data_IF_295458132254
#
_entry.id   IF_295458132254
#
_cell.length_a   1.000
_cell.length_b   1.000
_cell.length_c   1.000
_cell.angle_alpha   90.00
_cell.angle_beta   90.00
_cell.angle_gamma   90.00
#
_symmetry.space_group_name_H-M   'P 1'
#
loop_
_entity.id
_entity.type
_entity.pdbx_description
1 polymer ?
#
# COMPACT_ATOMS: atom_id res chain seq x y z
N UNK A 1 -16.54 4.70 -12.18
CA UNK A 1 -16.97 3.79 -11.43
C UNK A 1 -16.48 3.89 -10.01
N UNK A 2 -17.23 4.82 -8.77
CA UNK A 2 -16.53 4.57 -7.62
C UNK A 2 -16.60 2.58 -7.32
N UNK A 3 -15.44 3.09 -6.89
CA UNK A 3 -15.41 1.40 -6.56
C UNK A 3 -15.88 1.57 -4.80
N UNK A 4 -16.31 0.28 -4.75
CA UNK A 4 -17.41 0.29 -2.86
C UNK A 4 -16.26 0.82 -2.21
N UNK A 5 -14.49 0.48 -2.12
CA UNK A 5 -13.86 0.46 -1.28
C UNK A 5 -14.04 2.58 -1.16
N UNK A 6 -13.87 2.93 -2.42
CA UNK A 6 -14.11 4.64 -2.48
C UNK A 6 -15.39 5.30 -1.79
N UNK A 7 -16.81 4.29 -1.86
CA UNK A 7 -17.91 5.17 -1.13
C UNK A 7 -17.40 4.60 0.66
N UNK A 8 -16.94 3.83 0.79
CA UNK A 8 -16.13 3.43 2.24
C UNK A 8 -15.56 4.47 2.40
N UNK A 9 -14.43 4.45 2.28
CA UNK A 9 -13.33 5.51 2.88
C UNK A 9 -14.04 6.82 2.68
N UNK A 10 -15.16 7.42 2.04
CA UNK A 10 -15.61 8.32 2.33
C UNK A 10 -16.73 8.65 3.41
N UNK A 11 -17.44 7.47 3.99
CA UNK A 11 -17.88 7.36 4.74
C UNK A 11 -17.16 7.25 6.09
N UNK A 12 -16.18 6.33 6.13
CA UNK A 12 -15.49 5.72 7.28
C UNK A 12 -13.70 6.04 7.39
N UNK A 13 -13.76 6.92 6.43
CA UNK A 13 -11.80 7.44 6.58
C UNK A 13 -11.59 7.94 7.93
N UNK A 14 -12.39 8.78 8.48
CA UNK A 14 -12.29 9.44 9.85
C UNK A 14 -11.79 8.53 10.82
N UNK A 15 -11.94 7.20 10.88
CA UNK A 15 -12.01 6.32 12.12
C UNK A 15 -10.49 5.41 11.60
N UNK A 16 -10.27 5.78 10.49
CA UNK A 16 -8.74 5.26 10.01
C UNK A 16 -7.95 5.41 11.37
N UNK A 17 -7.31 4.26 11.28
CA UNK A 17 -5.79 4.51 12.32
C UNK A 17 -4.87 4.87 11.49
N UNK A 18 -4.17 6.09 11.72
CA UNK A 18 -2.65 5.94 11.32
C UNK A 18 -1.57 5.82 11.84
N UNK A 19 -0.82 5.36 11.09
CA UNK A 19 0.64 4.33 11.60
C UNK A 19 0.07 3.25 12.51
N UNK A 20 -0.98 2.52 11.47
CA UNK A 20 -1.44 1.00 11.94
C UNK A 20 -0.12 0.13 12.11
N UNK A 21 0.81 0.09 11.47
CA UNK A 21 1.81 -0.23 11.22
C UNK A 21 2.97 -0.26 12.49
N UNK A 22 3.01 0.86 13.57
CA UNK A 22 4.07 1.33 14.47
C UNK A 22 2.81 0.34 15.46
N UNK A 23 1.31 0.20 15.59
CA UNK A 23 0.64 -0.03 16.48
C UNK A 23 0.63 -1.63 16.59
N UNK A 24 0.53 -2.43 15.24
CA UNK A 24 1.18 -4.06 15.64
C UNK A 24 2.46 -4.31 16.04
N UNK A 25 3.21 -3.78 15.73
CA UNK A 25 4.76 -3.47 15.98
C UNK A 25 4.87 -3.46 17.55
N UNK A 26 4.05 -2.70 18.09
CA UNK A 26 4.11 -2.85 19.79
C UNK A 26 3.58 -3.65 20.51
N UNK A 27 1.84 -3.92 19.78
CA UNK A 27 1.63 -5.53 20.08
C UNK A 27 2.79 -6.30 19.81
N UNK A 28 3.14 -6.94 19.04
CA UNK A 28 4.34 -7.82 19.00
C UNK A 28 5.27 -7.84 20.04
N UNK A 29 5.85 -5.96 20.56
CA UNK A 29 6.82 -6.08 21.66
C UNK A 29 6.21 -6.89 23.16
N UNK A 30 5.03 -6.37 23.17
CA UNK A 30 4.31 -6.66 24.35
C UNK A 30 3.82 -8.04 24.27
N UNK A 31 3.57 -8.82 23.28
CA UNK A 31 3.88 -10.41 22.83
C UNK A 31 4.65 -11.42 23.27
N UNK A 32 6.20 -10.43 22.85
CA UNK A 32 7.47 -10.93 23.33
C UNK A 32 7.56 -11.03 24.68
N UNK A 33 7.15 -9.83 25.71
CA UNK A 33 7.65 -9.60 27.11
C UNK A 33 6.38 -10.66 27.80
N UNK A 34 5.50 -11.14 27.00
CA UNK A 34 3.93 -11.97 27.18
C UNK A 34 4.63 -13.47 27.74
N UNK A 35 5.44 -13.88 26.25
CA UNK A 35 5.94 -15.17 26.44
C UNK A 35 7.16 -15.68 26.83
N UNK A 36 7.75 -14.96 27.59
CA UNK A 36 8.73 -14.77 28.57
C UNK A 36 7.73 -15.54 29.75
N UNK A 37 6.83 -14.91 29.87
CA UNK A 37 5.93 -15.57 31.45
C UNK A 37 5.18 -16.85 31.04
N UNK A 38 5.03 -17.40 29.39
CA UNK A 38 4.60 -18.63 29.14
C UNK A 38 3.03 -18.27 29.14
N UNK A 39 2.59 -16.85 29.39
CA UNK A 39 0.85 -16.49 28.98
C UNK A 39 0.93 -16.07 27.52
N UNK A 40 1.31 -15.95 26.88
CA UNK A 40 1.10 -15.93 25.23
C UNK A 40 0.25 -17.17 24.80
N UNK A 41 -0.05 -18.51 25.47
CA UNK A 41 -0.94 -19.23 24.66
C UNK A 41 -2.06 -18.94 24.92
N UNK A 42 -2.27 -18.14 26.14
CA UNK A 42 -3.81 -17.90 26.42
C UNK A 42 -4.33 -16.68 25.54
N UNK A 43 -3.75 -16.12 24.46
CA UNK A 43 -3.90 -15.38 23.39
C UNK A 43 -3.92 -15.58 22.11
N UNK A 44 -3.40 -16.89 21.71
CA UNK A 44 -3.40 -17.56 20.52
C UNK A 44 -4.88 -18.06 20.23
N UNK A 45 -5.23 -17.47 18.98
CA UNK A 45 -6.39 -17.83 18.21
C UNK A 45 -6.56 -19.52 18.23
N UNK A 46 -7.37 -20.00 19.60
CA UNK A 46 -7.65 -21.50 19.59
C UNK A 46 -9.26 -21.52 19.51
N UNK A 47 -9.95 -22.00 18.45
CA UNK A 47 -11.53 -22.14 17.91
C UNK A 47 -12.13 -23.21 19.12
N UNK A 48 -11.32 -23.89 19.78
CA UNK A 48 -12.40 -24.95 20.30
C UNK A 48 -12.53 -23.83 21.84
N UNK A 49 -11.25 -23.16 22.40
CA UNK A 49 -11.40 -22.08 23.64
C UNK A 49 -12.49 -20.56 23.18
N UNK A 50 -12.74 -20.63 21.51
CA UNK A 50 -13.17 -19.33 21.44
C UNK A 50 -14.88 -19.88 21.46
N UNK A 51 -15.25 -21.09 20.81
CA UNK A 51 -16.95 -21.55 21.11
C UNK A 51 -16.57 -21.75 22.60
N UNK A 52 -15.96 -22.75 23.51
CA UNK A 52 -16.21 -22.18 24.96
C UNK A 52 -16.28 -20.93 25.95
N UNK A 53 -16.37 -19.96 25.00
CA UNK A 53 -16.55 -18.56 25.82
C UNK A 53 -15.35 -17.84 25.73
N UNK A 54 -14.06 -17.59 25.36
CA UNK A 54 -12.43 -17.32 25.30
C UNK A 54 -13.01 -16.08 24.24
N UNK A 55 -13.61 -15.70 24.09
CA UNK A 55 -14.14 -14.73 22.87
C UNK A 55 -12.47 -13.77 22.55
N UNK A 56 -12.10 -13.48 23.66
CA UNK A 56 -11.01 -12.57 23.61
C UNK A 56 -10.19 -12.73 22.31
N UNK A 57 -9.67 -14.00 22.48
CA UNK A 57 -9.04 -15.14 21.56
C UNK A 57 -9.39 -14.16 20.62
N UNK A 58 -10.10 -13.75 19.97
CA UNK A 58 -10.70 -13.14 18.18
C UNK A 58 -10.07 -12.17 17.93
N UNK A 59 -9.52 -10.75 19.15
CA UNK A 59 -8.68 -10.39 18.81
C UNK A 59 -7.57 -10.53 19.59
N UNK A 60 -7.03 -10.77 20.50
CA UNK A 60 -5.90 -10.80 21.43
C UNK A 60 -4.78 -11.76 19.98
N UNK A 61 -5.08 -12.94 19.61
CA UNK A 61 -4.20 -13.74 18.75
C UNK A 61 -2.88 -12.50 18.12
N UNK A 62 -3.09 -11.31 17.97
CA UNK A 62 -2.81 -10.17 16.86
C UNK A 62 -1.91 -9.78 17.89
N UNK A 63 -1.72 -9.85 18.94
CA UNK A 63 -0.41 -9.92 20.08
C UNK A 63 0.55 -10.85 19.78
N UNK A 64 0.30 -12.29 19.46
CA UNK A 64 0.81 -13.45 19.68
C UNK A 64 2.11 -13.10 18.52
N UNK A 65 3.39 -13.06 18.83
CA UNK A 65 4.44 -12.54 17.44
C UNK A 65 4.78 -13.70 16.80
N UNK A 66 5.22 -13.80 15.93
CA UNK A 66 5.40 -14.38 14.31
C UNK A 66 6.27 -15.65 14.64
N UNK A 67 7.05 -14.99 15.56
CA UNK A 67 8.55 -16.16 15.32
C UNK A 67 9.08 -15.67 16.40
N UNK A 68 9.78 -16.94 16.93
CA UNK A 68 10.69 -16.41 18.47
C UNK A 68 11.24 -15.13 18.46
N UNK A 69 12.01 -14.55 19.88
CA UNK A 69 12.84 -13.51 19.99
C UNK A 69 14.08 -14.22 19.65
N UNK A 70 14.80 -13.05 18.17
CA UNK A 70 16.42 -12.98 18.38
C UNK A 70 16.59 -12.02 17.87
N UNK A 71 18.08 -12.29 17.28
CA UNK A 71 18.62 -10.71 16.82
C UNK A 71 17.94 -10.67 15.86
N UNK A 72 17.67 -11.09 14.60
CA UNK A 72 16.81 -11.82 13.19
C UNK A 72 15.47 -11.15 12.99
N UNK A 73 14.91 -11.25 14.49
CA UNK A 73 13.75 -10.71 14.86
C UNK A 73 13.80 -9.29 14.77
N UNK A 74 14.01 -8.50 15.56
CA UNK A 74 14.38 -7.15 15.53
C UNK A 74 14.76 -6.76 14.05
N UNK A 75 14.96 -6.98 13.27
CA UNK A 75 15.76 -6.51 12.05
C UNK A 75 14.28 -6.77 11.21
N UNK A 76 13.62 -7.98 11.47
CA UNK A 76 12.33 -7.92 10.08
C UNK A 76 10.77 -7.35 11.14
N UNK A 77 10.97 -6.96 12.29
CA UNK A 77 10.08 -6.10 12.78
C UNK A 77 10.35 -4.90 11.95
N UNK A 78 11.78 -4.27 12.08
CA UNK A 78 11.70 -2.79 11.35
C UNK A 78 11.61 -2.59 9.95
N UNK A 79 11.39 -3.92 9.32
CA UNK A 79 11.32 -4.27 8.12
C UNK A 79 10.26 -4.41 7.72
N UNK A 80 9.10 -4.91 8.74
CA UNK A 80 7.76 -5.04 8.52
C UNK A 80 7.16 -3.46 8.77
N UNK A 81 7.54 -2.90 9.58
CA UNK A 81 7.13 -1.33 9.90
C UNK A 81 7.47 -0.50 8.77
N UNK A 82 8.79 -0.38 7.70
CA UNK A 82 9.06 0.40 6.99
C UNK A 82 8.26 -0.14 5.71
N UNK A 83 8.22 -1.26 5.51
CA UNK A 83 6.82 -2.38 4.61
C UNK A 83 5.92 -1.23 4.81
N UNK A 84 4.89 -1.75 5.96
CA UNK A 84 3.48 -0.90 6.59
C UNK A 84 3.46 -0.23 6.44
N UNK A 85 4.46 1.04 6.89
CA UNK A 85 4.65 2.62 6.36
C UNK A 85 4.99 2.92 4.75
N UNK A 86 5.15 2.46 4.43
CA UNK A 86 5.26 2.39 2.94
C UNK A 86 4.07 2.22 2.04
N UNK A 87 3.22 1.42 2.58
CA UNK A 87 1.83 0.81 2.03
C UNK A 87 0.84 1.47 2.44
N UNK A 88 1.38 2.30 3.80
CA UNK A 88 -0.03 3.34 4.23
C UNK A 88 0.04 4.37 3.71
N UNK A 89 1.17 4.94 3.33
CA UNK A 89 1.73 6.40 2.57
C UNK A 89 1.32 6.24 0.77
N UNK A 90 1.28 5.07 0.36
CA UNK A 90 0.96 4.85 -0.73
C UNK A 90 -0.63 4.42 -1.19
N UNK A 91 -1.15 3.98 -0.29
CA UNK A 91 -3.05 3.72 -0.33
C UNK A 91 -3.93 4.61 0.48
N UNK A 92 -2.66 5.54 1.23
CA UNK A 92 -3.78 6.05 2.47
C UNK A 92 -3.95 4.96 3.60
N UNK A 93 -4.41 5.72 5.38
CA UNK A 93 -4.58 5.04 5.95
C UNK A 93 -5.79 4.02 6.14
N UNK A 94 -6.73 4.73 5.23
CA UNK A 94 -8.24 3.84 5.57
C UNK A 94 -7.67 2.77 4.76
N UNK A 95 -7.40 2.57 3.69
CA UNK A 95 -7.14 1.16 2.97
C UNK A 95 -6.17 0.43 3.43
N UNK A 96 -5.20 1.28 3.61
CA UNK A 96 -4.24 -0.16 4.71
C UNK A 96 -4.76 -0.82 6.09
N UNK A 97 -5.45 0.17 6.59
CA UNK A 97 -6.69 -0.44 7.69
C UNK A 97 -7.36 -1.64 7.21
N UNK A 98 -8.11 -1.54 6.10
CA UNK A 98 -9.24 -2.48 5.71
C UNK A 98 -8.10 -3.46 5.06
N UNK A 99 -6.89 -3.34 4.39
CA UNK A 99 -6.13 -4.53 4.24
C UNK A 99 -5.86 -5.32 5.04
N UNK A 100 -5.54 -4.93 6.55
CA UNK A 100 -5.02 -5.55 7.46
C UNK A 100 -5.89 -6.02 8.16
N UNK A 101 -7.22 -6.03 8.61
CA UNK A 101 -8.17 -6.38 9.03
C UNK A 101 -9.08 -7.09 8.20
N UNK A 102 -9.00 -7.28 6.98
CA UNK A 102 -9.90 -8.10 5.91
C UNK A 102 -8.55 -9.50 6.12
N UNK A 103 -7.53 -9.16 6.39
CA UNK A 103 -6.50 -10.48 6.70
C UNK A 103 -6.93 -10.97 7.38
N UNK A 104 -7.35 -10.79 8.67
CA UNK A 104 -7.00 -11.25 10.17
C UNK A 104 -8.53 -11.72 10.18
N UNK A 105 -9.57 -11.24 9.45
CA UNK A 105 -10.79 -11.74 9.44
C UNK A 105 -10.94 -12.87 8.89
N UNK A 106 -10.11 -12.99 7.42
CA UNK A 106 -10.11 -14.12 6.86
C UNK A 106 -9.57 -15.20 7.31
N UNK A 107 -8.51 -14.88 8.21
CA UNK A 107 -7.60 -15.88 8.69
C UNK A 107 -8.52 -16.58 9.95
N UNK A 108 -8.96 -15.71 10.42
CA UNK A 108 -9.89 -16.22 11.48
C UNK A 108 -11.14 -17.02 10.84
N UNK A 109 -12.11 -16.56 9.90
CA UNK A 109 -12.31 -17.43 9.34
C UNK A 109 -12.50 -19.12 8.70
N UNK A 110 -10.85 -18.97 8.23
CA UNK A 110 -10.43 -19.88 7.67
C UNK A 110 -10.00 -20.90 8.88
N UNK A 111 -9.62 -20.45 9.50
CA UNK A 111 -9.27 -21.12 11.27
C UNK A 111 -10.31 -21.88 11.81
N UNK A 112 -11.78 -21.20 11.89
CA UNK A 112 -13.20 -21.86 12.29
C UNK A 112 -13.64 -23.04 11.04
N UNK A 113 -13.16 -22.54 9.68
CA UNK A 113 -14.03 -23.99 8.84
C UNK A 113 -12.98 -24.80 8.95
N UNK A 114 -11.76 -24.93 9.11
CA UNK A 114 -10.97 -26.11 9.46
C UNK A 114 -11.26 -26.57 10.87
N UNK A 115 -11.64 -26.14 12.13
CA UNK A 115 -12.20 -26.24 13.21
C UNK A 115 -13.35 -27.39 13.06
N UNK A 116 -14.60 -27.06 12.31
CA UNK A 116 -15.87 -27.73 12.07
C UNK A 116 -15.12 -28.58 11.20
N UNK A 117 -14.42 -28.74 9.96
CA UNK A 117 -14.06 -29.66 9.09
C UNK A 117 -13.39 -31.23 10.04
N UNK A 118 -12.44 -30.31 10.86
CA UNK A 118 -11.40 -31.68 11.53
C UNK A 118 -12.38 -32.08 12.50
N UNK A 119 -12.96 -31.55 13.35
CA UNK A 119 -14.45 -31.68 14.22
C UNK A 119 -15.12 -32.90 13.78
N UNK A 120 -16.16 -32.15 12.35
CA UNK A 120 -16.92 -33.33 12.47
C UNK A 120 -17.22 -33.53 11.40
N UNK A 121 -16.20 -33.60 9.95
CA UNK A 121 -16.01 -34.56 8.93
C UNK A 121 -15.54 -35.63 9.22
N UNK A 122 -14.20 -35.20 10.16
CA UNK A 122 -13.39 -36.30 10.06
C UNK A 122 -13.10 -37.10 11.87
N UNK A 123 -14.22 -36.72 12.48
CA UNK A 123 -14.54 -36.92 13.77
C UNK A 123 -13.38 -37.11 14.77
N UNK A 124 -12.50 -36.14 14.94
CA UNK A 124 -11.54 -35.50 15.83
C UNK A 124 -11.86 -35.15 16.99
N UNK A 125 -10.73 -35.25 18.04
CA UNK A 125 -10.79 -34.82 19.59
C UNK A 125 -11.35 -33.11 19.63
N UNK A 126 -12.21 -32.71 19.35
CA UNK A 126 -12.37 -30.85 19.45
C UNK A 126 -11.15 -30.01 20.00
N UNK A 127 -10.67 -30.61 21.53
CA UNK A 127 -10.13 -30.16 22.05
C UNK A 127 -8.26 -30.07 21.14
N UNK A 128 -8.06 -31.14 21.34
CA UNK A 128 -6.82 -31.51 19.91
C UNK A 128 -6.69 -30.50 19.13
N UNK A 129 -7.91 -30.65 17.86
CA UNK A 129 -7.99 -29.68 16.70
C UNK A 129 -7.80 -28.23 17.07
N UNK A 130 -8.52 -27.69 18.13
CA UNK A 130 -8.04 -26.17 18.47
C UNK A 130 -7.23 -26.09 18.79
N UNK A 131 -6.32 -27.31 19.41
CA UNK A 131 -4.74 -26.85 19.90
C UNK A 131 -4.17 -26.71 18.64
N UNK A 132 -3.85 -27.39 17.66
CA UNK A 132 -3.29 -27.67 16.70
C UNK A 132 -3.84 -26.94 15.56
N UNK A 133 -4.71 -26.42 15.15
CA UNK A 133 -4.98 -25.20 14.70
C UNK A 133 -4.48 -23.95 15.11
N UNK A 134 -4.41 -23.20 16.51
CA UNK A 134 -4.05 -22.85 17.36
C UNK A 134 -2.18 -22.64 17.14
N UNK A 135 -1.62 -23.39 17.23
CA UNK A 135 0.13 -23.28 16.12
C UNK A 135 0.44 -22.88 15.28
N UNK A 136 -0.45 -22.94 14.23
CA UNK A 136 -0.43 -22.65 12.99
C UNK A 136 -0.81 -21.24 12.49
N UNK A 137 -1.76 -21.41 13.34
CA UNK A 137 -2.69 -19.84 12.69
C UNK A 137 -1.79 -18.65 13.61
N UNK A 138 -1.33 -17.88 13.25
CA UNK A 138 0.10 -17.53 13.58
C UNK A 138 -0.07 -15.78 12.54
N UNK A 139 0.30 -14.69 12.93
CA UNK A 139 0.25 -13.51 12.50
C UNK A 139 1.21 -13.22 11.09
N UNK A 140 2.57 -14.11 11.06
CA UNK A 140 3.18 -14.55 10.25
C UNK A 140 2.68 -14.33 8.46
N UNK A 141 1.59 -15.00 8.36
CA UNK A 141 0.92 -15.03 7.08
C UNK A 141 0.65 -13.53 6.72
N UNK A 142 -0.09 -12.97 7.82
CA UNK A 142 -0.44 -11.59 7.70
C UNK A 142 0.47 -10.49 7.16
N UNK A 143 1.88 -11.06 7.77
CA UNK A 143 3.10 -10.52 7.54
C UNK A 143 3.62 -10.31 5.88
N UNK A 144 3.67 -11.54 6.02
CA UNK A 144 4.29 -12.10 4.55
C UNK A 144 3.38 -11.52 3.24
N UNK A 145 1.64 -11.63 3.54
CA UNK A 145 0.87 -10.92 2.65
C UNK A 145 1.20 -9.31 2.38
N UNK A 146 1.42 -8.63 3.46
CA UNK A 146 2.37 -7.21 3.54
C UNK A 146 3.75 -7.00 2.77
N UNK A 147 4.55 -8.03 2.61
CA UNK A 147 5.68 -8.59 2.01
C UNK A 147 5.25 -8.41 0.24
N UNK A 148 4.45 -9.20 0.04
CA UNK A 148 4.19 -9.76 -1.70
C UNK A 148 3.37 -8.43 -2.12
N UNK A 149 2.33 -7.79 -1.16
CA UNK A 149 1.47 -6.67 -2.02
C UNK A 149 2.76 -5.33 -2.38
N UNK A 150 3.61 -5.58 -1.59
CA UNK A 150 5.07 -4.20 -1.57
C UNK A 150 5.84 -4.68 -2.77
N UNK A 151 6.14 -6.15 -2.93
CA UNK A 151 7.11 -6.71 -4.22
C UNK A 151 5.96 -6.70 -5.36
N UNK A 152 4.50 -6.69 -5.44
CA UNK A 152 4.34 -6.51 -6.42
C UNK A 152 3.63 -4.93 -7.04
N UNK A 153 4.04 -4.02 -6.00
CA UNK A 153 3.97 -2.39 -6.48
C UNK A 153 5.56 -1.58 -6.66
N UNK A 154 6.21 -2.48 -5.66
CA UNK A 154 7.73 -2.21 -6.28
C UNK A 154 8.70 -3.01 -6.63
N UNK A 155 8.50 -3.56 -7.66
CA UNK A 155 9.46 -4.61 -7.72
C UNK A 155 10.64 -4.32 -8.02
N UNK A 156 11.05 -3.60 -8.73
CA UNK A 156 12.32 -2.72 -8.80
C UNK A 156 13.15 -1.87 -7.56
N UNK A 157 12.84 -2.01 -6.36
CA UNK A 157 13.23 -1.34 -5.30
C UNK A 157 13.91 -2.64 -4.69
N UNK A 158 15.17 -2.01 -4.30
CA UNK A 158 16.38 -2.61 -3.80
C UNK A 158 16.23 -2.28 -2.03
N UNK A 159 16.00 -3.64 -1.75
CA UNK A 159 16.26 -3.76 -0.18
C UNK A 159 17.91 -4.09 -0.14
N UNK A 160 18.83 -3.72 1.26
CA UNK A 160 19.96 -4.62 2.14
C UNK A 160 19.94 -5.53 2.62
N UNK A 161 19.85 -6.72 1.66
CA UNK A 161 19.62 -8.07 2.85
C UNK A 161 21.47 -7.84 3.89
N UNK A 162 20.96 -7.96 4.86
CA UNK A 162 21.60 -8.17 5.85
C UNK A 162 22.84 -6.78 5.98
N UNK A 163 21.99 -5.78 5.56
CA UNK A 163 22.33 -4.08 5.56
C UNK A 163 24.31 -4.15 4.08
N UNK A 164 24.37 -5.02 3.89
CA UNK A 164 24.88 -5.00 2.88
C UNK A 164 24.45 -5.83 1.15
N UNK A 165 23.90 -6.50 1.08
CA UNK A 165 23.70 -7.04 -0.17
C UNK A 165 22.20 -6.64 -0.92
N UNK A 166 22.46 -5.31 -1.96
CA UNK A 166 21.59 -4.43 -2.52
C UNK A 166 20.44 -5.78 -3.19
N UNK A 167 19.50 -6.07 -2.99
CA UNK A 167 18.82 -6.97 -3.56
C UNK A 167 17.60 -6.83 -3.89
N UNK A 168 17.07 -6.76 -5.44
CA UNK A 168 15.49 -6.45 -6.14
C UNK A 168 14.56 -6.68 -5.12
N UNK A 169 13.37 -6.41 -4.53
CA UNK A 169 12.25 -6.92 -4.04
C UNK A 169 11.71 -7.87 -4.29
N UNK A 170 11.46 -7.86 -5.66
CA UNK A 170 10.65 -8.96 -6.73
C UNK A 170 11.79 -10.26 -6.04
N UNK A 171 12.91 -10.58 -6.46
CA UNK A 171 13.61 -11.31 -6.21
C UNK A 171 13.63 -11.98 -5.09
N UNK A 172 13.32 -11.77 -3.96
CA UNK A 172 12.94 -12.04 -2.57
C UNK A 172 11.72 -12.44 -2.44
N UNK A 173 10.71 -11.72 -3.08
CA UNK A 173 9.21 -12.33 -3.16
C UNK A 173 9.46 -13.41 -3.60
N UNK A 174 9.57 -13.99 -4.90
CA UNK A 174 9.58 -15.24 -5.86
C UNK A 174 10.71 -16.58 -4.88
N UNK A 175 11.65 -15.80 -4.59
CA UNK A 175 12.33 -16.80 -3.65
C UNK A 175 11.77 -17.44 -1.61
N UNK A 176 10.79 -16.27 -1.61
CA UNK A 176 10.24 -16.41 -0.62
C UNK A 176 8.74 -17.31 -1.03
N UNK A 177 8.15 -17.08 -2.19
CA UNK A 177 6.90 -18.42 -2.83
C UNK A 177 7.98 -19.11 -3.14
N UNK A 178 9.12 -19.87 -3.37
CA UNK A 178 9.67 -21.10 -3.84
C UNK A 178 10.24 -21.77 -1.83
N UNK A 179 10.20 -21.02 -1.30
CA UNK A 179 10.34 -21.73 0.17
C UNK A 179 9.25 -21.70 0.63
N UNK A 180 7.94 -21.19 0.68
CA UNK A 180 6.54 -21.64 0.58
C UNK A 180 6.13 -23.26 0.30
N UNK A 181 6.25 -23.04 -0.77
CA UNK A 181 6.29 -24.42 -1.80
C UNK A 181 7.00 -25.29 -1.50
N UNK A 182 8.40 -25.21 -1.22
CA UNK A 182 9.37 -26.37 -0.31
C UNK A 182 8.28 -26.74 0.91
N UNK A 183 8.57 -25.74 1.83
CA UNK A 183 7.79 -26.06 3.14
C UNK A 183 6.72 -26.88 2.98
N UNK A 184 5.74 -26.65 2.12
CA UNK A 184 4.64 -27.46 2.45
C UNK A 184 4.56 -28.52 1.39
N UNK A 185 5.42 -29.28 0.95
CA UNK A 185 6.11 -30.26 0.05
C UNK A 185 6.69 -31.11 0.90
N UNK A 186 7.77 -30.44 2.38
CA UNK A 186 7.90 -31.83 3.02
C UNK A 186 7.37 -31.91 4.60
N UNK A 187 6.10 -31.34 4.60
CA UNK A 187 4.84 -31.58 5.42
C UNK A 187 4.80 -32.78 5.12
N UNK A 188 4.78 -34.31 6.03
CA UNK A 188 4.54 -35.54 5.48
C UNK A 188 2.92 -35.71 6.01
N UNK A 189 2.49 -35.16 6.68
CA UNK A 189 1.29 -35.37 8.00
C UNK A 189 0.22 -34.64 6.76
N UNK A 190 -0.73 -35.61 5.83
CA UNK A 190 -1.98 -34.38 5.40
C UNK A 190 -2.82 -33.41 5.99
N UNK A 191 -3.47 -33.73 7.43
CA UNK A 191 -3.82 -32.48 7.89
C UNK A 191 -3.52 -31.45 7.93
N UNK A 192 -2.40 -31.38 8.50
CA UNK A 192 -0.92 -30.41 8.58
C UNK A 192 -1.00 -29.33 7.45
N UNK A 193 -0.95 -30.07 5.99
CA UNK A 193 -0.63 -29.63 4.85
C UNK A 193 -2.21 -29.06 5.09
N UNK A 194 -3.17 -29.56 4.83
CA UNK A 194 -4.57 -28.93 5.09
C UNK A 194 -4.48 -27.24 5.29
N UNK A 195 -4.20 -27.46 6.96
CA UNK A 195 -4.36 -26.57 7.83
C UNK A 195 -3.29 -25.26 7.68
N UNK A 196 -1.84 -25.22 6.90
CA UNK A 196 -1.41 -24.47 6.37
C UNK A 196 -1.73 -23.95 5.23
N UNK A 197 -2.35 -25.12 4.30
CA UNK A 197 -2.27 -24.61 2.55
C UNK A 197 -4.11 -23.60 2.87
N UNK A 198 -4.86 -23.66 3.60
CA UNK A 198 -6.24 -23.48 3.76
C UNK A 198 -6.01 -21.75 4.66
N UNK A 199 -4.88 -21.55 5.85
CA UNK A 199 -4.51 -20.10 6.34
C UNK A 199 -3.56 -19.53 5.12
N UNK A 200 -2.67 -20.23 4.60
CA UNK A 200 -2.19 -19.37 3.56
C UNK A 200 -2.87 -19.20 1.85
N UNK A 201 -4.26 -19.86 2.23
CA UNK A 201 -4.74 -19.38 1.13
C UNK A 201 -5.82 -17.80 1.59
N UNK A 202 -6.17 -18.19 2.72
CA UNK A 202 -7.46 -16.95 3.10
C UNK A 202 -6.23 -15.88 3.09
N UNK A 203 -4.78 -15.55 3.20
CA UNK A 203 -3.92 -14.82 3.69
C UNK A 203 -3.75 -14.07 2.10
N UNK A 204 -3.79 -15.42 1.17
CA UNK A 204 -3.53 -14.79 -0.85
C UNK A 204 -4.51 -14.37 -0.77
N UNK A 205 -5.76 -14.90 -0.58
CA UNK A 205 -6.85 -14.55 -1.36
C UNK A 205 -7.13 -12.64 -0.68
N UNK A 206 -6.93 -12.19 0.65
CA UNK A 206 -7.05 -11.08 1.02
C UNK A 206 -5.77 -10.11 -0.14
N UNK A 207 -4.91 -10.30 -0.40
CA UNK A 207 -4.00 -9.98 -0.99
C UNK A 207 -4.21 -10.01 -2.53
N UNK A 208 -4.75 -11.18 -2.92
CA UNK A 208 -5.46 -11.26 -4.54
C UNK A 208 -6.59 -9.95 -4.80
N UNK A 209 -7.45 -9.80 -3.62
CA UNK A 209 -8.43 -9.09 -3.78
C UNK A 209 -7.83 -7.52 -4.03
N UNK A 210 -7.26 -7.11 -3.01
CA UNK A 210 -6.57 -6.05 -2.99
C UNK A 210 -5.59 -5.91 -3.98
N UNK A 211 -4.75 -6.49 -4.74
CA UNK A 211 -4.05 -6.12 -5.81
C UNK A 211 -4.19 -6.38 -7.38
N UNK A 212 -5.83 -6.74 -7.45
CA UNK A 212 -6.61 -6.80 -8.43
C UNK A 212 -7.51 -5.37 -8.76
N UNK A 213 -7.59 -5.38 -7.60
CA UNK A 213 -8.35 -3.74 -6.78
C UNK A 213 -7.25 -2.60 -7.14
N UNK A 214 -5.99 -2.84 -6.97
CA UNK A 214 -5.21 -2.03 -7.04
C UNK A 214 -4.58 -1.53 -8.71
N UNK A 215 -4.78 -2.42 -9.19
CA UNK A 215 -4.27 -2.50 -10.46
C UNK A 215 -5.09 -1.97 -11.27
N UNK A 216 -6.61 -1.91 -11.17
CA UNK A 216 -8.20 -1.21 -11.94
C UNK A 216 -7.97 0.14 -11.62
N UNK A 217 -7.41 0.39 -10.42
CA UNK A 217 -7.63 2.11 -9.76
C UNK A 217 -6.16 2.77 -10.41
N UNK A 218 -4.65 1.98 -10.73
CA UNK A 218 -3.76 2.75 -11.51
C UNK A 218 -3.96 2.43 -13.44
N UNK A 219 -5.21 2.52 -13.21
CA UNK A 219 -5.60 2.40 -15.04
C UNK A 219 -6.78 3.12 -15.07
N UNK A 220 -7.52 3.19 -13.81
CA UNK A 220 -8.87 4.60 -13.85
C UNK A 220 -8.84 5.51 -13.16
N UNK A 221 -7.87 5.89 -12.48
CA UNK A 221 -7.94 7.60 -12.15
C UNK A 221 -8.43 8.37 -13.42
N UNK A 222 -9.68 8.10 -13.74
CA UNK A 222 -10.33 9.51 -14.35
C UNK A 222 -10.09 10.76 -14.16
N UNK A 223 -10.11 10.87 -12.82
CA UNK A 223 -9.74 12.66 -12.72
C UNK A 223 -8.17 12.99 -12.66
N UNK A 224 -7.13 11.89 -12.62
CA UNK A 224 -6.18 12.28 -13.07
C UNK A 224 -5.66 12.18 -14.67
N UNK A 225 -6.72 11.05 -15.42
CA UNK A 225 -6.48 10.96 -16.62
C UNK A 225 -6.84 12.52 -17.14
N UNK A 226 -8.30 13.03 -16.61
CA UNK A 226 -8.72 14.35 -16.87
C UNK A 226 -7.66 15.46 -16.33
N UNK A 227 -7.06 15.61 -15.54
CA UNK A 227 -6.40 16.46 -14.98
C UNK A 227 -5.02 16.82 -15.76
N UNK A 228 -4.27 15.65 -16.41
CA UNK A 228 -3.68 15.04 -17.21
C UNK A 228 -3.51 15.87 -19.08
N UNK A 229 -5.10 15.55 -19.21
CA UNK A 229 -5.89 15.89 -20.78
C UNK A 229 -5.67 17.17 -20.41
N UNK A 230 -6.42 17.61 -19.36
CA UNK A 230 -6.74 19.55 -19.36
C UNK A 230 -5.45 20.16 -19.01
N UNK A 231 -4.51 19.57 -18.82
CA UNK A 231 -3.34 20.33 -18.40
C UNK A 231 -2.68 20.47 -19.94
N UNK A 232 -2.50 19.04 -20.33
CA UNK A 232 -1.96 18.69 -22.01
C UNK A 232 -2.36 19.76 -22.94
N UNK A 233 -4.00 19.82 -23.26
CA UNK A 233 -4.77 20.95 -23.71
C UNK A 233 -4.26 22.59 -23.44
N UNK A 234 -3.84 22.63 -22.41
CA UNK A 234 -4.17 24.25 -21.65
C UNK A 234 -2.57 24.35 -22.43
N UNK A 235 -1.70 23.35 -22.25
CA UNK A 235 -0.46 23.65 -22.65
C UNK A 235 -0.12 23.52 -24.54
N UNK A 236 -1.15 22.69 -25.10
CA UNK A 236 -1.69 22.84 -26.29
C UNK A 236 -1.80 24.35 -26.98
N UNK A 237 -2.77 24.85 -26.56
CA UNK A 237 -3.61 25.96 -26.36
C UNK A 237 -2.71 26.92 -26.11
N UNK A 238 -1.98 27.16 -24.92
CA UNK A 238 -0.67 28.14 -24.70
C UNK A 238 0.70 28.20 -26.41
N UNK A 239 0.53 26.92 -26.37
CA UNK A 239 0.78 26.58 -28.07
C UNK A 239 1.23 26.93 -29.34
N UNK A 240 -0.57 27.19 -29.20
CA UNK A 240 -1.22 27.37 -30.45
C UNK A 240 -1.95 28.84 -30.35
N UNK A 241 -1.63 29.56 -29.21
CA UNK A 241 -2.12 31.05 -29.07
C UNK A 241 -0.79 32.32 -29.04
N UNK A 242 0.31 31.40 -29.33
CA UNK A 242 1.74 32.44 -29.53
C UNK A 242 1.29 32.81 -31.12
N UNK A 243 1.37 33.71 -31.25
CA UNK A 243 1.61 34.99 -32.34
C UNK A 243 2.37 33.98 -33.62
N UNK A 244 1.84 33.69 -34.63
CA UNK A 244 2.29 33.12 -35.73
C UNK A 244 2.70 34.39 -36.37
N UNK A 245 4.22 34.06 -36.76
CA UNK A 245 4.76 35.14 -37.40
C UNK A 245 4.63 35.10 -38.77
N UNK A 246 4.11 35.61 -39.93
CA UNK A 246 3.44 35.64 -41.05
C UNK A 246 4.03 35.11 -41.74
N UNK A 247 5.62 35.54 -41.83
CA UNK A 247 6.77 35.28 -42.71
C UNK A 247 7.02 34.28 -42.71
N UNK A 248 7.50 33.49 -41.22
CA UNK A 248 8.79 32.69 -41.36
C UNK A 248 7.88 30.90 -40.95
N UNK A 249 6.59 31.42 -40.35
CA UNK A 249 5.87 30.19 -39.51
C UNK A 249 6.32 29.96 -38.39
N UNK A 250 7.54 30.47 -37.70
CA UNK A 250 7.91 30.02 -36.46
C UNK A 250 6.60 30.55 -35.30
N UNK A 251 6.25 29.85 -34.00
CA UNK A 251 5.71 30.36 -32.98
C UNK A 251 6.36 31.02 -32.05
N UNK A 252 6.00 32.37 -31.62
CA UNK A 252 7.19 33.53 -31.09
C UNK A 252 6.66 32.97 -29.37
N UNK A 253 7.60 32.97 -28.57
CA UNK A 253 7.48 32.23 -27.17
C UNK A 253 6.83 33.72 -26.39
N UNK A 254 7.16 35.28 -26.97
CA UNK A 254 7.46 36.19 -25.53
C UNK A 254 6.37 37.34 -26.86
N UNK A 255 5.28 38.42 -26.29
CA UNK A 255 4.74 39.03 -27.13
C UNK A 255 4.54 40.56 -26.19
N UNK A 256 5.05 41.61 -26.74
CA UNK A 256 4.42 42.52 -25.75
C UNK A 256 3.18 43.38 -26.12
N UNK A 257 2.51 43.50 -24.83
CA UNK A 257 1.14 43.49 -24.58
C UNK A 257 1.27 44.82 -25.30
N UNK A 258 1.56 45.99 -25.50
CA UNK A 258 1.87 47.52 -26.12
C UNK A 258 1.32 47.54 -27.81
N UNK A 259 3.17 47.09 -27.99
CA UNK A 259 3.71 47.11 -29.57
C UNK A 259 3.37 46.13 -30.20
N UNK A 260 3.01 44.96 -29.50
CA UNK A 260 3.02 43.45 -30.12
C UNK A 260 4.36 43.14 -30.85
N UNK A 261 5.52 43.55 -30.50
CA UNK A 261 6.63 42.69 -31.18
C UNK A 261 6.73 41.72 -30.29
N UNK A 262 7.64 40.62 -30.97
CA UNK A 262 8.01 39.27 -30.26
C UNK A 262 9.29 39.14 -30.63
N UNK A 263 9.99 38.09 -30.10
CA UNK A 263 11.56 38.13 -29.88
C UNK A 263 11.84 37.42 -31.00
N UNK A 264 11.00 37.33 -32.41
CA UNK A 264 11.70 37.32 -33.59
C UNK A 264 11.60 38.22 -34.45
N UNK A 265 10.75 39.56 -33.78
CA UNK A 265 11.03 40.69 -34.66
C UNK A 265 12.56 41.49 -34.35
N UNK A 266 13.04 40.88 -33.03
CA UNK A 266 14.26 41.65 -32.47
C UNK A 266 14.73 40.61 -31.38
N UNK A 267 16.18 39.86 -31.76
CA UNK A 267 16.82 39.30 -30.99
C UNK A 267 16.85 39.63 -29.42
N UNK A 268 17.50 41.23 -29.79
CA UNK A 268 17.47 42.23 -28.19
C UNK A 268 17.01 42.34 -27.27
N UNK A 269 15.54 42.17 -27.58
CA UNK A 269 14.59 42.65 -26.74
C UNK A 269 14.29 41.75 -25.37
N UNK A 270 14.22 41.90 -24.68
CA UNK A 270 14.25 41.17 -23.33
C UNK A 270 12.49 41.61 -23.13
N UNK A 271 11.71 40.40 -22.43
CA UNK A 271 10.07 40.55 -22.12
C UNK A 271 10.38 40.06 -20.75
N UNK A 272 9.33 41.05 -19.88
CA UNK A 272 8.98 40.60 -18.42
C UNK A 272 7.50 41.21 -18.06
N UNK A 273 7.19 39.89 -17.39
CA UNK A 273 6.22 40.36 -16.91
C UNK A 273 5.70 41.44 -15.72
N UNK A 274 4.65 42.08 -15.48
CA UNK A 274 4.73 43.35 -14.72
C UNK A 274 4.08 42.83 -13.35
N UNK A 275 4.57 42.37 -12.21
CA UNK A 275 3.46 42.44 -11.00
C UNK A 275 2.78 42.91 -10.36
N UNK A 276 2.51 43.82 -11.68
CA UNK A 276 1.33 45.07 -10.53
C UNK A 276 0.03 45.31 -11.51
N UNK A 277 0.44 44.48 -13.04
CA UNK A 277 -0.91 44.09 -14.05
C UNK A 277 -1.72 43.39 -13.28
N UNK A 278 -2.88 43.29 -13.32
CA UNK A 278 -4.09 42.09 -12.93
C UNK A 278 -4.14 41.35 -14.47
N UNK A 279 -3.40 40.10 -14.41
CA UNK A 279 -3.20 39.21 -15.56
C UNK A 279 -1.88 38.98 -15.88
N UNK A 280 -1.81 37.80 -16.70
CA UNK A 280 -0.35 37.36 -17.17
C UNK A 280 -0.16 38.20 -18.20
N UNK A 281 0.69 40.00 -18.54
CA UNK A 281 1.00 40.49 -19.42
C UNK A 281 2.46 40.60 -19.34
N UNK A 282 3.25 40.39 -20.89
CA UNK A 282 4.47 40.73 -20.64
C UNK A 282 4.88 41.71 -21.57
N UNK A 283 5.85 42.36 -21.44
CA UNK A 283 6.86 43.88 -21.99
C UNK A 283 7.37 43.78 -22.43
N UNK A 284 8.40 44.29 -23.29
CA UNK A 284 9.36 44.50 -23.51
C UNK A 284 9.92 45.47 -23.10
N UNK A 285 11.44 45.45 -22.93
CA UNK A 285 12.06 46.48 -21.90
C UNK A 285 11.89 47.73 -22.20
N UNK A 286 11.50 48.24 -23.55
CA UNK A 286 10.98 49.65 -23.29
C UNK A 286 9.45 50.29 -23.08
N UNK A 287 8.74 49.51 -23.02
CA UNK A 287 7.35 49.11 -22.61
C UNK A 287 7.33 48.87 -20.61
N UNK A 288 8.16 48.39 -20.19
CA UNK A 288 7.73 47.33 -19.35
C UNK A 288 7.46 48.37 -18.23
N UNK A 289 8.39 49.69 -18.01
CA UNK A 289 8.31 50.79 -17.44
C UNK A 289 7.44 51.98 -17.83
N UNK A 290 6.79 52.08 -18.41
CA UNK A 290 6.25 53.12 -19.48
C UNK A 290 4.18 52.94 -19.73
N UNK A 291 4.33 51.29 -19.67
CA UNK A 291 2.66 50.69 -19.56
C UNK A 291 1.72 51.85 -18.39
N UNK A 292 0.53 51.76 -18.47
CA UNK A 292 0.12 51.57 -17.70
C UNK A 292 -0.46 50.36 -17.29
N UNK A 293 -0.46 50.32 -15.97
CA UNK A 293 -1.11 48.92 -15.20
C UNK A 293 -2.46 49.18 -15.38
N UNK A 294 -2.85 47.38 -15.54
CA UNK A 294 -4.32 47.29 -16.08
C UNK A 294 -4.45 46.90 -14.23
N UNK A 295 -6.15 46.97 -14.23
CA UNK A 295 -6.73 46.52 -13.32
C UNK A 295 -7.22 45.72 -13.29
#
# INVERSE_FOLDING_TARGET
>A
MNSFLDKAERKYGKYAINNLSLYIIVAYVIGYILSLTGTVDFLRLNPYEIVHGQVWRIITWIIVPPSSLGIFTIIMLFFYYSLGRSLEMTWGAFRYNVYIFSGMIFTFIGAMLLYVFFTYASNNNPEEVGFVISMYVTTYYVNMSIFLVFAALYPNMQVLLYFFIPIKIKWMAILYAVLLVVEVIQIRSLPIIIIRGVILLASLLNFLIFFLNSRNMRRFSYAERKRQADFRNSVNQAKSTGAKDSTTGKISKHKCAICGRTELDNPDLEFRFCSKCNGNYEYCNEHLFTHRHKE
#
